data_IF_083951474172
#
_entry.id   IF_083951474172
#
_cell.length_a   1.000
_cell.length_b   1.000
_cell.length_c   1.000
_cell.angle_alpha   90.00
_cell.angle_beta   90.00
_cell.angle_gamma   90.00
#
_symmetry.space_group_name_H-M   'P 1'
#
loop_
_entity.id
_entity.type
_entity.pdbx_description
1 polymer ?
#
# COMPACT_ATOMS: atom_id res chain seq x y z
N UNK A 1 -16.80 -8.72 54.37
CA UNK A 1 -17.40 -8.09 53.79
C UNK A 1 -16.60 -8.16 52.26
N UNK A 2 -15.23 -7.44 52.44
CA UNK A 2 -14.84 -6.89 51.62
C UNK A 2 -13.70 -8.15 50.65
N UNK A 3 -13.83 -9.75 51.46
CA UNK A 3 -13.34 -10.84 50.57
C UNK A 3 -14.13 -11.60 49.56
N UNK A 4 -15.64 -11.41 49.94
CA UNK A 4 -16.56 -11.67 48.44
C UNK A 4 -16.18 -10.31 47.60
N UNK A 5 -15.68 -9.23 47.83
CA UNK A 5 -15.86 -8.02 46.45
C UNK A 5 -14.67 -8.22 46.13
N UNK A 6 -13.38 -8.87 46.95
CA UNK A 6 -12.21 -9.40 46.10
C UNK A 6 -12.06 -10.85 44.95
N UNK A 7 -13.02 -11.78 45.66
CA UNK A 7 -13.55 -13.02 44.76
C UNK A 7 -14.50 -12.86 43.51
N UNK A 8 -15.33 -11.66 43.25
CA UNK A 8 -15.82 -11.23 42.50
C UNK A 8 -14.74 -10.58 41.20
N UNK A 9 -13.64 -9.91 42.17
CA UNK A 9 -13.08 -9.13 40.91
C UNK A 9 -11.80 -10.01 40.42
N UNK A 10 -11.43 -11.23 41.20
CA UNK A 10 -10.96 -12.29 40.65
C UNK A 10 -11.19 -12.93 39.47
N UNK A 11 -12.94 -13.40 39.76
CA UNK A 11 -13.94 -14.17 38.90
C UNK A 11 -13.93 -13.40 37.68
N UNK A 12 -13.84 -11.82 37.28
CA UNK A 12 -14.19 -11.40 36.05
C UNK A 12 -12.90 -11.09 35.28
N UNK A 13 -11.90 -10.89 36.85
CA UNK A 13 -10.47 -11.13 35.70
C UNK A 13 -10.29 -12.38 35.10
N UNK A 14 -10.34 -13.32 35.60
CA UNK A 14 -10.10 -14.66 35.10
C UNK A 14 -10.65 -14.61 33.81
N UNK A 15 -12.23 -14.33 33.89
CA UNK A 15 -13.11 -14.76 32.80
C UNK A 15 -12.97 -13.66 31.52
N UNK A 16 -11.55 -12.61 31.32
CA UNK A 16 -10.98 -11.69 30.82
C UNK A 16 -10.26 -12.34 29.99
N UNK A 17 -9.11 -12.52 30.69
CA UNK A 17 -7.91 -12.44 30.57
C UNK A 17 -7.69 -14.74 30.28
N UNK A 18 -8.53 -15.50 31.13
CA UNK A 18 -8.15 -16.88 30.43
C UNK A 18 -7.36 -16.86 31.66
N UNK A 19 -6.58 -16.38 32.23
CA UNK A 19 -5.95 -17.21 33.40
C UNK A 19 -6.44 -17.81 34.74
N UNK A 20 -5.80 -18.85 34.98
CA UNK A 20 -5.86 -19.23 36.11
C UNK A 20 -6.31 -18.49 37.64
N UNK A 21 -6.98 -18.63 38.58
CA UNK A 21 -7.72 -17.62 39.90
C UNK A 21 -5.99 -17.50 40.13
N UNK A 22 -5.37 -18.14 40.52
CA UNK A 22 -4.20 -17.41 41.37
C UNK A 22 -3.05 -16.74 40.92
N UNK A 23 -3.21 -16.61 39.40
CA UNK A 23 -2.51 -15.65 38.62
C UNK A 23 -3.28 -14.35 38.50
N UNK A 24 -4.42 -14.44 38.54
CA UNK A 24 -5.66 -13.19 38.59
C UNK A 24 -4.98 -12.92 40.21
N UNK A 25 -5.11 -13.42 40.86
CA UNK A 25 -5.57 -12.75 42.11
C UNK A 25 -3.70 -11.67 42.71
N UNK A 26 -2.94 -12.09 42.05
CA UNK A 26 -1.59 -11.73 41.91
C UNK A 26 -1.23 -10.70 41.26
N UNK A 27 -2.09 -10.76 40.29
CA UNK A 27 -1.66 -8.88 39.21
C UNK A 27 -3.21 -8.12 39.89
N UNK A 28 -4.28 -8.77 40.35
CA UNK A 28 -5.46 -7.51 40.94
C UNK A 28 -4.16 -7.37 42.52
N UNK A 29 -3.28 -8.03 43.22
CA UNK A 29 -3.16 -7.41 44.31
C UNK A 29 -1.50 -6.66 44.40
N UNK A 30 -0.62 -6.87 43.03
CA UNK A 30 -0.57 -5.46 42.57
C UNK A 30 -0.78 -4.31 42.00
N UNK A 31 -1.99 -4.28 41.29
CA UNK A 31 -2.87 -3.93 40.80
C UNK A 31 -3.26 -2.47 41.92
N UNK A 32 -3.32 -3.24 43.05
CA UNK A 32 -4.11 -2.24 44.47
C UNK A 32 -5.73 -3.07 44.05
N UNK A 33 -5.93 -3.84 43.46
CA UNK A 33 -7.28 -4.40 43.53
C UNK A 33 -8.00 -3.49 42.61
N UNK A 34 -7.23 -2.69 41.77
CA UNK A 34 -7.88 -2.37 40.33
C UNK A 34 -7.95 -3.30 39.11
N UNK A 35 -9.03 -3.49 38.61
CA UNK A 35 -9.40 -4.50 37.52
C UNK A 35 -8.34 -3.72 36.29
N UNK A 36 -9.17 -3.04 35.95
CA UNK A 36 -8.70 -1.91 34.92
C UNK A 36 -6.92 -2.15 34.68
N UNK A 37 -6.42 -1.90 35.54
CA UNK A 37 -4.70 -1.45 36.07
C UNK A 37 -4.46 -3.28 35.65
N UNK A 38 -4.79 -3.94 36.51
CA UNK A 38 -4.10 -5.38 36.66
C UNK A 38 -3.99 -5.84 34.85
N UNK A 39 -5.40 -5.70 34.24
CA UNK A 39 -5.67 -6.15 32.69
C UNK A 39 -4.49 -5.30 32.24
N UNK A 40 -4.20 -4.21 32.00
CA UNK A 40 -3.16 -3.31 31.54
C UNK A 40 -1.77 -3.82 31.63
N UNK A 41 -1.49 -4.28 33.03
CA UNK A 41 -0.36 -4.66 33.16
C UNK A 41 -0.15 -6.42 32.76
N UNK A 42 -1.40 -7.02 32.68
CA UNK A 42 -1.31 -8.19 32.23
C UNK A 42 -1.32 -8.30 30.73
N UNK A 43 -1.22 -7.63 29.98
CA UNK A 43 -1.27 -7.20 28.42
C UNK A 43 -0.22 -6.55 28.06
N UNK A 44 0.38 -5.58 28.80
CA UNK A 44 1.83 -5.04 28.42
C UNK A 44 2.75 -5.99 28.63
N UNK A 45 2.95 -6.67 29.97
CA UNK A 45 4.21 -7.87 30.09
C UNK A 45 3.59 -9.43 28.82
N UNK A 46 2.31 -9.53 28.44
CA UNK A 46 2.12 -10.42 27.59
C UNK A 46 2.47 -9.98 25.90
N UNK A 47 2.46 -8.40 25.94
CA UNK A 47 3.62 -8.03 24.62
C UNK A 47 4.84 -7.93 24.95
N UNK A 48 5.54 -8.37 26.14
CA UNK A 48 6.53 -8.42 26.02
C UNK A 48 7.32 -10.34 25.69
N UNK A 49 6.44 -11.02 26.05
CA UNK A 49 6.92 -12.42 26.13
C UNK A 49 6.80 -13.19 24.68
N UNK A 50 7.52 -12.85 23.87
CA UNK A 50 7.63 -13.97 22.73
C UNK A 50 7.23 -15.54 22.82
N UNK A 51 7.04 -16.18 22.03
CA UNK A 51 6.83 -17.41 23.01
C UNK A 51 7.96 -18.48 22.43
N UNK A 52 8.27 -19.07 23.66
CA UNK A 52 9.25 -19.76 24.55
C UNK A 52 8.72 -20.94 25.55
N UNK A 53 8.57 -22.47 25.02
CA UNK A 53 8.04 -23.27 26.21
C UNK A 53 9.10 -23.52 26.86
N UNK A 54 9.15 -24.01 27.95
CA UNK A 54 9.47 -25.17 29.17
C UNK A 54 11.21 -25.26 29.21
N UNK A 55 11.43 -25.07 30.80
CA UNK A 55 11.52 -25.88 31.37
C UNK A 55 12.16 -25.89 32.44
N UNK A 56 12.03 -25.89 33.97
CA UNK A 56 13.09 -26.19 35.37
C UNK A 56 13.17 -25.24 36.50
N UNK A 57 11.56 -25.44 37.50
CA UNK A 57 12.31 -25.44 39.10
C UNK A 57 13.14 -24.78 39.62
N UNK A 58 12.81 -23.40 40.27
CA UNK A 58 13.19 -23.23 41.44
C UNK A 58 14.35 -23.78 42.51
N UNK A 59 14.53 -22.60 43.57
CA UNK A 59 14.53 -21.48 44.01
C UNK A 59 15.61 -20.84 45.09
N UNK A 60 15.83 -19.75 45.60
CA UNK A 60 16.41 -19.06 46.73
C UNK A 60 17.17 -18.19 47.61
N UNK A 61 16.65 -17.25 48.35
CA UNK A 61 17.31 -16.46 48.63
C UNK A 61 18.58 -15.25 48.76
N UNK A 62 18.57 -14.22 49.16
CA UNK A 62 19.28 -13.10 50.29
C UNK A 62 21.06 -13.14 50.11
N UNK A 63 21.48 -11.80 49.80
CA UNK A 63 22.32 -11.57 50.47
C UNK A 63 23.03 -9.91 50.12
N UNK A 64 23.19 -8.92 50.31
CA UNK A 64 23.90 -7.77 50.13
C UNK A 64 24.97 -7.97 51.42
N UNK A 65 26.80 -7.50 51.57
CA UNK A 65 26.31 -6.13 51.99
C UNK A 65 27.69 -5.72 51.15
N UNK A 66 27.89 -3.97 51.19
CA UNK A 66 28.91 -3.29 51.49
C UNK A 66 29.38 -2.27 50.51
N UNK A 67 29.55 -1.09 51.37
CA UNK A 67 30.14 0.33 50.94
C UNK A 67 31.26 0.30 52.14
N UNK A 68 32.23 1.41 51.79
CA UNK A 68 32.61 2.56 51.46
C UNK A 68 33.90 3.05 50.79
N UNK A 69 34.73 4.48 50.59
CA UNK A 69 34.16 6.15 51.44
C UNK A 69 34.42 6.95 50.34
N UNK A 70 34.73 8.16 51.20
CA UNK A 70 34.86 9.56 50.24
C UNK A 70 35.10 9.90 51.30
N UNK A 71 35.76 10.61 50.89
CA UNK A 71 36.06 12.35 52.02
C UNK A 71 36.02 13.62 50.72
N UNK A 72 35.25 14.95 51.93
CA UNK A 72 35.29 16.34 51.12
C UNK A 72 35.74 17.04 51.42
N UNK A 73 36.30 18.24 50.86
CA UNK A 73 36.47 19.66 51.47
C UNK A 73 36.52 20.57 50.58
N UNK A 74 35.94 22.35 50.82
CA UNK A 74 35.88 22.95 49.75
C UNK A 74 36.76 24.53 50.02
N UNK A 75 36.61 25.51 50.19
CA UNK A 75 35.68 26.11 49.00
C UNK A 75 36.83 27.70 48.42
N UNK A 76 36.54 28.36 47.31
CA UNK A 76 36.03 29.78 47.42
C UNK A 76 37.68 30.34 46.50
N UNK A 77 37.20 31.56 46.09
CA UNK A 77 36.69 32.67 45.50
C UNK A 77 37.10 33.68 44.06
N UNK A 78 36.58 33.71 42.84
CA UNK A 78 36.28 35.16 42.61
C UNK A 78 35.55 35.47 41.72
N UNK A 79 35.20 36.91 41.24
CA UNK A 79 34.07 37.44 40.04
C UNK A 79 33.63 36.56 39.37
N UNK A 80 32.26 37.39 39.33
CA UNK A 80 31.04 37.21 38.05
C UNK A 80 31.18 38.15 37.16
N UNK A 81 30.84 38.27 35.77
CA UNK A 81 30.17 39.71 34.67
C UNK A 81 28.98 38.31 34.40
N UNK A 82 27.63 39.11 34.56
CA UNK A 82 27.09 38.87 33.54
C UNK A 82 26.73 39.15 32.20
N UNK A 83 26.88 38.93 30.88
CA UNK A 83 26.22 39.47 29.37
C UNK A 83 25.10 38.72 29.39
N UNK A 84 23.90 39.34 29.07
CA UNK A 84 22.83 38.85 28.68
C UNK A 84 23.37 39.29 27.23
N UNK A 85 23.02 38.60 26.14
CA UNK A 85 21.19 38.70 24.75
C UNK A 85 21.29 37.55 24.32
N UNK A 86 20.43 37.80 23.21
CA UNK A 86 19.61 36.43 22.42
C UNK A 86 20.51 35.71 21.18
N UNK A 87 20.72 34.87 21.19
CA UNK A 87 21.27 33.94 20.48
C UNK A 87 20.36 33.30 19.37
N UNK A 88 20.01 34.32 18.94
CA UNK A 88 18.52 34.40 17.28
C UNK A 88 19.38 32.85 16.37
N UNK A 89 19.61 31.82 16.94
CA UNK A 89 19.73 30.37 16.31
C UNK A 89 19.61 30.54 14.69
N UNK A 90 21.37 30.96 14.48
CA UNK A 90 21.92 30.97 13.18
C UNK A 90 22.69 29.47 13.18
N UNK A 91 21.94 28.20 12.87
CA UNK A 91 22.89 27.36 12.58
C UNK A 91 23.71 26.62 11.25
N UNK A 92 24.22 28.09 10.53
CA UNK A 92 24.83 28.30 9.50
C UNK A 92 25.93 28.02 9.57
N UNK A 93 26.79 28.06 10.82
CA UNK A 93 27.96 28.15 11.39
C UNK A 93 27.95 26.58 11.87
N UNK A 94 28.94 25.41 11.42
CA UNK A 94 29.04 23.81 11.13
C UNK A 94 29.80 24.47 12.83
N UNK A 95 29.76 23.17 13.60
CA UNK A 95 30.14 22.90 14.54
C UNK A 95 31.28 23.20 15.41
N UNK A 96 31.77 24.04 16.18
CA UNK A 96 32.91 24.70 16.11
C UNK A 96 33.39 24.16 17.85
N UNK A 97 34.13 22.79 16.88
CA UNK A 97 35.13 22.32 18.53
C UNK A 97 36.66 23.07 18.62
N UNK A 98 36.80 23.80 19.48
CA UNK A 98 37.94 24.94 20.29
C UNK A 98 38.65 23.63 20.81
N UNK A 99 40.10 23.61 19.72
CA UNK A 99 41.22 22.57 20.23
C UNK A 99 42.44 23.31 20.76
N UNK A 100 42.13 23.51 22.28
CA UNK A 100 43.50 23.87 23.17
C UNK A 100 43.19 24.34 24.12
N UNK A 101 43.39 24.25 25.34
CA UNK A 101 42.95 24.79 26.60
C UNK A 101 43.99 25.15 27.58
N UNK A 102 44.45 26.08 26.43
CA UNK A 102 45.29 27.35 27.31
C UNK A 102 44.49 28.69 26.96
N UNK A 103 44.94 29.85 28.12
CA UNK A 103 44.37 30.95 28.30
C UNK A 103 44.99 32.06 27.32
N UNK A 104 45.74 31.58 26.15
CA UNK A 104 46.06 32.33 24.95
C UNK A 104 46.33 31.53 23.80
N UNK A 105 45.68 30.15 23.86
CA UNK A 105 46.01 29.29 22.38
C UNK A 105 45.13 28.76 22.53
N UNK A 106 44.07 29.00 21.46
CA UNK A 106 43.32 27.32 21.06
C UNK A 106 42.57 27.87 19.54
N UNK A 107 42.96 26.50 19.04
CA UNK A 107 42.39 26.96 17.41
C UNK A 107 40.94 26.20 17.74
N UNK A 108 40.16 27.08 17.04
CA UNK A 108 38.46 26.57 16.22
C UNK A 108 39.03 25.96 14.83
N UNK A 109 38.61 24.51 14.90
CA UNK A 109 38.53 23.90 14.22
C UNK A 109 36.89 23.44 13.93
N UNK A 110 36.70 24.12 12.71
CA UNK A 110 35.11 23.90 12.20
C UNK A 110 35.16 22.48 11.65
N UNK A 111 34.15 21.69 12.41
CA UNK A 111 33.77 20.25 11.88
C UNK A 111 33.22 20.03 10.25
N UNK A 112 33.17 18.80 9.96
CA UNK A 112 32.73 18.75 8.41
C UNK A 112 31.43 19.13 8.40
N UNK A 113 31.22 19.93 6.94
CA UNK A 113 29.76 20.32 6.91
C UNK A 113 28.79 19.25 6.55
N UNK A 114 27.84 19.69 7.55
CA UNK A 114 26.39 18.68 7.51
C UNK A 114 25.91 18.25 6.39
N UNK A 115 26.30 17.52 5.05
CA UNK A 115 25.36 17.26 4.05
C UNK A 115 24.07 17.03 3.86
N UNK A 116 23.18 17.91 3.47
CA UNK A 116 22.05 17.65 2.30
C UNK A 116 20.98 17.61 2.99
N UNK A 117 21.37 16.84 4.57
CA UNK A 117 19.94 16.51 5.50
C UNK A 117 19.34 17.47 5.88
N UNK A 118 19.77 18.69 5.82
CA UNK A 118 18.67 20.09 6.57
C UNK A 118 17.30 21.11 5.44
N UNK A 119 17.63 20.16 4.18
CA UNK A 119 16.95 20.68 3.39
C UNK A 119 15.07 20.38 3.70
N UNK A 120 14.98 19.12 4.16
CA UNK A 120 13.65 18.61 4.95
C UNK A 120 13.45 18.92 6.22
N UNK A 121 14.14 19.58 7.24
CA UNK A 121 14.42 19.94 8.23
C UNK A 121 13.38 21.27 8.29
N UNK A 122 14.15 22.28 7.37
CA UNK A 122 13.83 23.41 7.08
C UNK A 122 12.85 23.55 6.69
N UNK A 123 11.87 22.28 5.60
CA UNK A 123 10.84 22.21 5.23
C UNK A 123 9.96 22.03 6.22
N UNK A 124 10.17 21.63 6.86
CA UNK A 124 9.07 20.90 8.38
C UNK A 124 9.28 22.23 9.18
N UNK A 125 10.24 23.22 9.72
CA UNK A 125 10.10 23.85 10.47
C UNK A 125 9.24 24.86 9.73
N UNK A 126 9.88 25.24 8.77
CA UNK A 126 8.63 26.52 7.72
C UNK A 126 7.27 26.17 7.44
N UNK A 127 6.84 24.46 7.29
CA UNK A 127 5.43 24.19 7.70
C UNK A 127 4.81 24.59 9.09
N UNK A 128 5.70 24.32 10.39
CA UNK A 128 5.15 24.53 11.18
C UNK A 128 5.10 25.83 11.98
N UNK A 129 6.02 26.71 11.04
CA UNK A 129 6.11 28.39 11.70
C UNK A 129 4.21 28.86 10.80
N UNK A 130 3.96 28.06 9.68
CA UNK A 130 3.14 28.65 8.80
C UNK A 130 1.92 27.85 9.36
N UNK A 131 1.63 27.68 11.13
CA UNK A 131 0.69 27.09 11.67
C UNK A 131 -0.02 25.17 10.82
N UNK A 132 1.13 24.08 10.72
CA UNK A 132 0.67 22.75 10.25
C UNK A 132 1.12 22.28 11.88
N UNK A 133 0.21 21.85 12.59
CA UNK A 133 -0.01 21.23 13.70
C UNK A 133 0.91 20.18 13.76
N UNK A 134 1.50 19.75 15.04
CA UNK A 134 2.57 18.07 14.77
C UNK A 134 1.75 17.30 15.91
N UNK A 135 0.74 16.53 14.86
CA UNK A 135 -0.01 15.68 15.24
C UNK A 135 1.22 14.53 16.05
N UNK A 136 1.70 14.52 17.24
CA UNK A 136 2.27 13.33 17.81
C UNK A 136 1.46 12.21 18.45
N UNK A 137 2.14 11.36 18.35
CA UNK A 137 1.31 9.74 18.24
C UNK A 137 0.54 9.38 16.58
N UNK A 138 0.72 8.21 16.48
CA UNK A 138 0.31 7.51 15.42
C UNK A 138 -1.09 7.24 14.89
N UNK A 139 -1.96 8.40 15.52
CA UNK A 139 -3.56 8.82 14.94
C UNK A 139 -3.01 8.40 13.26
N UNK A 140 -2.82 7.30 12.76
CA UNK A 140 -3.95 7.44 10.87
C UNK A 140 -4.79 8.03 11.11
N UNK A 141 -5.09 9.33 10.14
CA UNK A 141 -6.16 9.84 9.68
C UNK A 141 -7.14 8.97 9.70
N UNK A 142 -8.03 8.80 10.23
CA UNK A 142 -9.16 7.44 10.37
C UNK A 142 -9.73 7.28 8.70
N UNK A 143 -9.58 6.66 8.13
CA UNK A 143 -9.61 6.76 6.67
C UNK A 143 -11.48 6.95 6.53
N UNK A 144 -11.91 7.68 5.99
CA UNK A 144 -12.82 8.39 5.89
C UNK A 144 -14.09 6.96 5.63
N UNK A 145 -15.12 6.64 6.11
CA UNK A 145 -15.31 5.29 5.91
C UNK A 145 -15.88 4.98 4.83
N UNK A 146 -14.79 4.65 3.39
CA UNK A 146 -15.40 4.86 2.23
C UNK A 146 -16.79 4.02 1.57
N UNK A 147 -17.60 4.80 1.33
CA UNK A 147 -19.23 4.52 0.78
C UNK A 147 -18.83 3.45 -0.36
N UNK A 148 -18.98 2.03 -0.16
CA UNK A 148 -18.74 1.39 -1.38
C UNK A 148 -19.77 0.89 -2.16
N UNK A 149 -20.60 1.51 -2.02
CA UNK A 149 -22.09 1.80 -3.09
C UNK A 149 -21.59 3.46 -3.78
N UNK A 150 -21.66 3.77 -4.44
CA UNK A 150 -21.85 5.36 -5.06
C UNK A 150 -22.69 5.15 -6.25
N UNK A 151 -23.76 5.02 -6.68
CA UNK A 151 -24.57 4.98 -7.49
C UNK A 151 -26.32 5.44 -6.85
N UNK A 152 -26.92 5.90 -7.95
CA UNK A 152 -28.62 6.37 -7.79
C UNK A 152 -29.46 4.99 -7.20
N UNK A 153 -30.29 5.44 -6.44
CA UNK A 153 -30.90 4.10 -5.15
C UNK A 153 -32.09 3.73 -6.37
N UNK A 154 -32.75 2.84 -6.71
CA UNK A 154 -33.81 2.78 -6.74
C UNK A 154 -34.43 2.07 -5.88
N UNK A 155 -35.87 2.73 -5.27
CA UNK A 155 -37.18 1.95 -4.92
C UNK A 155 -37.71 1.10 -5.36
N UNK A 156 -37.78 -0.03 -4.62
CA UNK A 156 -38.50 -1.72 -5.68
C UNK A 156 -39.99 -1.55 -5.37
N UNK A 157 -40.74 -1.04 -6.27
CA UNK A 157 -41.94 -1.21 -6.25
C UNK A 157 -42.74 -1.85 -6.25
N UNK A 158 -44.36 -2.22 -5.70
CA UNK A 158 -44.86 -2.76 -5.74
C UNK A 158 -45.46 -3.68 -7.10
N UNK A 159 -45.58 -2.76 -8.18
CA UNK A 159 -45.85 -2.77 -9.59
C UNK A 159 -44.89 -2.46 -10.32
N UNK A 160 -44.64 -3.05 -11.77
CA UNK A 160 -43.92 -2.90 -13.06
C UNK A 160 -43.55 -1.43 -13.23
N UNK A 161 -44.19 -0.07 -12.94
CA UNK A 161 -44.18 0.97 -13.14
C UNK A 161 -43.64 1.57 -11.97
N UNK A 162 -44.02 1.23 -10.94
CA UNK A 162 -43.42 2.36 -9.76
C UNK A 162 -42.16 2.24 -9.24
N UNK A 163 -41.30 2.51 -10.07
CA UNK A 163 -39.46 2.56 -9.56
C UNK A 163 -39.58 4.28 -9.41
N UNK A 164 -39.67 4.33 -8.29
CA UNK A 164 -39.53 5.67 -7.91
C UNK A 164 -37.52 5.75 -7.72
N UNK A 165 -37.28 6.45 -8.47
CA UNK A 165 -35.93 6.99 -8.71
C UNK A 165 -35.62 7.55 -7.02
N UNK A 166 -34.53 7.16 -6.46
CA UNK A 166 -34.58 8.57 -5.31
C UNK A 166 -32.92 9.45 -5.49
N UNK A 167 -33.07 10.55 -5.90
CA UNK A 167 -32.23 11.39 -6.80
C UNK A 167 -31.24 11.25 -5.22
N UNK A 168 -29.88 10.85 -6.02
CA UNK A 168 -28.75 10.72 -5.13
C UNK A 168 -28.42 12.07 -5.05
N UNK A 169 -28.81 12.73 -3.68
CA UNK A 169 -28.27 14.05 -2.84
C UNK A 169 -27.45 13.18 -2.17
N UNK A 170 -26.01 13.09 -3.04
CA UNK A 170 -25.21 13.80 -3.04
C UNK A 170 -24.73 15.23 -3.27
N UNK A 171 -25.12 15.83 -2.43
CA UNK A 171 -24.24 17.20 -3.07
C UNK A 171 -23.11 16.66 -3.20
N UNK A 172 -22.07 17.14 -4.55
CA UNK A 172 -20.87 17.00 -4.45
C UNK A 172 -19.94 17.80 -3.45
N UNK A 173 -20.67 17.38 -2.08
CA UNK A 173 -19.25 17.89 -1.07
C UNK A 173 -18.13 18.64 -1.68
N UNK A 174 -17.68 19.67 -1.08
CA UNK A 174 -16.42 19.98 -1.01
C UNK A 174 -15.70 19.24 -0.21
N UNK A 175 -15.50 17.87 -0.18
CA UNK A 175 -15.08 17.03 0.89
C UNK A 175 -13.81 17.32 1.06
N UNK A 176 -13.18 18.24 2.51
CA UNK A 176 -11.80 18.74 2.11
C UNK A 176 -11.06 17.18 1.97
N UNK A 177 -10.29 17.14 0.62
CA UNK A 177 -9.46 16.13 0.55
C UNK A 177 -7.61 15.92 1.28
N UNK A 178 -7.67 15.02 2.43
CA UNK A 178 -6.50 14.57 2.58
C UNK A 178 -5.91 13.86 1.85
N UNK A 179 -4.15 14.20 1.36
CA UNK A 179 -3.31 14.16 0.76
C UNK A 179 -1.92 13.55 1.78
N UNK A 180 -1.36 12.55 1.97
CA UNK A 180 -0.16 12.29 2.32
C UNK A 180 1.04 12.85 1.73
N UNK A 181 2.12 13.53 2.27
CA UNK A 181 2.97 13.66 1.69
C UNK A 181 3.64 12.58 2.61
N UNK A 182 4.88 12.03 1.72
CA UNK A 182 5.46 10.86 2.86
C UNK A 182 7.64 11.41 1.99
N UNK A 183 8.51 11.87 2.97
CA UNK A 183 9.75 12.51 2.67
C UNK A 183 11.09 11.61 2.75
N UNK A 184 10.84 10.81 1.75
CA UNK A 184 12.33 9.45 2.03
C UNK A 184 13.90 10.61 1.13
N UNK A 185 14.70 9.39 1.83
CA UNK A 185 16.58 10.01 1.91
C UNK A 185 16.05 10.34 0.21
N UNK A 186 15.97 9.79 -0.84
CA UNK A 186 15.95 9.97 -2.58
C UNK A 186 14.81 10.99 -2.94
N UNK A 187 13.41 11.67 -2.46
CA UNK A 187 12.31 11.96 -3.09
C UNK A 187 11.67 11.91 -2.41
N UNK A 188 10.61 12.48 -2.68
CA UNK A 188 8.94 11.82 -1.87
C UNK A 188 8.00 11.87 -2.57
N UNK A 189 6.91 11.07 -1.98
CA UNK A 189 5.40 10.36 -2.86
C UNK A 189 4.48 11.14 -2.21
N UNK A 190 3.67 10.97 -2.86
CA UNK A 190 2.06 12.22 -2.65
C UNK A 190 1.47 10.54 -2.80
N UNK A 191 0.49 10.94 -1.92
CA UNK A 191 -0.23 9.45 -1.19
C UNK A 191 0.17 8.40 -1.89
N UNK A 192 -0.40 7.08 -2.54
CA UNK A 192 0.47 5.91 -3.14
C UNK A 192 0.69 6.51 -4.89
N UNK A 193 1.51 7.60 -4.72
CA UNK A 193 1.83 7.62 -6.17
C UNK A 193 3.48 7.07 -6.27
N UNK A 194 3.86 7.51 -7.55
CA UNK A 194 5.71 6.91 -7.66
C UNK A 194 6.42 8.00 -6.56
N UNK A 195 7.36 7.83 -6.84
CA UNK A 195 8.72 8.20 -6.03
C UNK A 195 9.00 9.63 -6.99
N UNK A 196 9.50 10.65 -6.07
CA UNK A 196 9.47 11.86 -6.90
C UNK A 196 10.89 12.35 -6.97
N UNK A 197 11.67 12.40 -7.44
CA UNK A 197 13.50 12.67 -7.07
C UNK A 197 13.36 14.75 -6.58
N UNK A 198 14.22 14.81 -5.93
CA UNK A 198 13.84 16.20 -5.00
C UNK A 198 15.38 17.04 -6.19
N UNK A 199 15.79 16.60 -7.46
CA UNK A 199 16.31 16.73 -8.38
C UNK A 199 15.72 17.04 -9.46
N UNK A 200 14.28 16.92 -9.92
CA UNK A 200 13.40 17.29 -11.00
C UNK A 200 12.80 18.78 -10.69
N UNK A 201 12.25 20.00 -11.59
CA UNK A 201 12.59 21.25 -11.48
C UNK A 201 10.94 20.69 -11.19
N UNK A 202 9.59 20.34 -11.84
CA UNK A 202 8.87 20.30 -11.23
C UNK A 202 8.10 19.76 -9.99
N UNK A 203 8.80 18.69 -9.28
CA UNK A 203 9.23 18.61 -7.96
C UNK A 203 9.68 19.81 -7.01
N UNK A 204 10.49 20.53 -7.42
CA UNK A 204 10.84 20.95 -7.18
C UNK A 204 10.20 22.68 -6.69
N UNK A 205 9.21 22.86 -7.87
CA UNK A 205 7.96 24.07 -7.80
C UNK A 205 7.02 23.66 -6.67
N UNK A 206 6.41 21.97 -6.79
CA UNK A 206 5.93 21.60 -5.60
C UNK A 206 5.85 21.55 -3.96
N UNK A 207 7.20 21.38 -3.98
CA UNK A 207 7.75 21.89 -2.69
C UNK A 207 8.12 23.24 -2.57
N UNK A 208 8.41 24.08 -3.48
CA UNK A 208 8.56 25.28 -2.88
C UNK A 208 7.15 26.25 -2.95
N UNK A 209 6.08 25.68 -3.15
CA UNK A 209 4.64 25.95 -3.09
C UNK A 209 4.42 25.52 -1.48
N UNK A 210 4.48 23.91 -0.84
CA UNK A 210 4.73 23.63 0.42
C UNK A 210 5.87 24.78 1.46
N UNK A 211 6.63 25.07 1.32
CA UNK A 211 7.60 26.01 1.73
C UNK A 211 7.25 27.23 1.78
N UNK A 212 5.78 27.43 0.87
CA UNK A 212 5.49 28.74 0.90
C UNK A 212 3.89 28.82 1.86
N UNK A 213 3.20 27.53 2.51
CA UNK A 213 2.32 26.65 2.74
C UNK A 213 1.20 27.69 1.81
N UNK A 214 1.11 27.17 0.81
CA UNK A 214 0.87 27.43 -0.99
C UNK A 214 0.62 26.22 -1.06
N UNK A 215 -0.57 25.59 -1.33
CA UNK A 215 -1.49 23.87 -2.00
C UNK A 215 -0.98 24.20 -3.29
N UNK A 216 -0.06 23.06 -3.29
CA UNK A 216 0.66 23.01 -4.91
C UNK A 216 -0.79 22.56 -6.07
N UNK A 217 -0.02 23.26 -6.94
CA UNK A 217 -1.38 23.67 -8.06
C UNK A 217 -1.61 22.13 -8.59
N UNK A 218 -1.12 21.09 -8.70
CA UNK A 218 -1.62 19.54 -8.51
C UNK A 218 -2.62 19.13 -7.92
N UNK A 219 -2.51 19.54 -6.28
CA UNK A 219 -3.30 18.94 -5.46
C UNK A 219 -4.81 20.50 -5.63
N UNK A 220 -4.56 21.36 -6.30
CA UNK A 220 -5.71 22.18 -6.48
C UNK A 220 -6.20 21.69 -7.66
N UNK A 221 -5.90 21.43 -8.47
CA UNK A 221 -6.35 20.59 -10.01
C UNK A 221 -6.86 19.37 -9.67
N UNK A 222 -6.92 18.29 -8.91
CA UNK A 222 -7.16 17.60 -8.75
C UNK A 222 -8.25 17.34 -7.41
N UNK A 223 -7.95 18.20 -6.68
CA UNK A 223 -9.38 18.96 -5.98
C UNK A 223 -10.40 19.62 -6.37
N UNK A 224 -10.55 19.81 -8.02
CA UNK A 224 -11.49 20.76 -8.17
C UNK A 224 -11.57 22.04 -7.67
N UNK A 225 -10.80 22.58 -6.72
CA UNK A 225 -11.18 23.79 -6.05
C UNK A 225 -11.38 23.44 -4.80
N UNK A 226 -12.12 22.16 -4.81
CA UNK A 226 -12.44 21.99 -3.22
C UNK A 226 -10.88 22.34 -2.08
N UNK A 227 -11.00 21.80 -0.77
CA UNK A 227 -10.41 22.39 0.67
C UNK A 227 -9.38 20.99 0.67
N UNK A 228 -7.92 21.33 0.60
CA UNK A 228 -7.24 19.91 1.03
C UNK A 228 -6.28 20.25 2.08
N UNK A 229 -6.55 19.00 2.59
CA UNK A 229 -5.19 19.09 3.67
C UNK A 229 -3.79 18.27 3.55
N UNK A 230 -2.96 18.93 3.34
CA UNK A 230 -1.74 18.03 3.44
C UNK A 230 -1.08 17.14 4.79
N UNK A 231 -0.93 15.90 5.21
CA UNK A 231 -0.07 15.64 6.38
C UNK A 231 1.21 15.28 5.63
N UNK A 232 2.19 15.62 6.27
CA UNK A 232 4.04 15.42 6.01
C UNK A 232 4.62 14.43 7.04
N UNK A 233 5.07 13.38 6.72
CA UNK A 233 5.84 12.42 7.62
C UNK A 233 6.87 12.53 6.78
N UNK A 234 7.72 12.12 8.04
CA UNK A 234 9.33 12.04 7.77
C UNK A 234 10.30 10.54 7.53
N UNK A 235 10.54 10.36 6.32
CA UNK A 235 10.96 9.03 6.16
C UNK A 235 12.41 9.17 5.83
N UNK A 236 12.89 10.40 6.11
CA UNK A 236 14.44 10.60 5.36
C UNK A 236 15.58 9.63 5.84
N UNK A 237 15.14 8.41 6.34
CA UNK A 237 16.23 7.37 7.24
C UNK A 237 15.85 6.13 6.74
N UNK A 238 14.66 5.81 5.26
CA UNK A 238 14.10 4.58 4.93
C UNK A 238 14.46 5.06 3.05
N UNK A 239 14.17 4.18 2.64
CA UNK A 239 14.01 4.54 1.42
C UNK A 239 12.84 3.51 0.69
N UNK A 240 12.41 4.32 -0.44
CA UNK A 240 11.04 4.10 -1.05
C UNK A 240 11.23 2.43 -1.24
N UNK A 241 10.40 1.76 -0.61
CA UNK A 241 9.68 0.17 -1.58
C UNK A 241 7.96 0.67 -2.17
N UNK A 242 8.04 0.85 -3.53
CA UNK A 242 7.00 1.09 -3.83
C UNK A 242 6.17 0.15 -3.72
N UNK A 243 5.00 1.01 -2.98
CA UNK A 243 3.62 -0.34 -2.43
C UNK A 243 3.29 -1.16 -3.80
N UNK A 244 3.47 -2.40 -3.16
CA UNK A 244 2.42 -3.64 -4.05
C UNK A 244 1.30 -2.86 -4.70
N UNK A 245 0.83 -2.97 -5.65
CA UNK A 245 -0.45 -2.14 -6.40
C UNK A 245 -1.78 -3.15 -5.84
N UNK A 246 -2.27 -2.46 -4.89
CA UNK A 246 -3.46 -3.27 -4.24
C UNK A 246 -4.33 -2.87 -5.41
N UNK A 247 -5.17 -4.57 -5.66
CA UNK A 247 -5.84 -4.57 -6.94
C UNK A 247 -7.33 -4.15 -6.00
N UNK A 248 -7.69 -2.84 -7.10
CA UNK A 248 -8.95 -1.72 -6.81
C UNK A 248 -9.75 -2.93 -7.13
N UNK A 249 -10.63 -4.05 -6.08
CA UNK A 249 -11.62 -5.03 -6.39
C UNK A 249 -12.88 -3.68 -6.60
N UNK A 250 -13.51 -4.14 -7.75
CA UNK A 250 -14.85 -3.40 -8.37
C UNK A 250 -14.43 -2.12 -8.90
N UNK A 251 -13.41 -2.30 -9.67
CA UNK A 251 -12.88 -1.05 -10.51
C UNK A 251 -13.54 -1.08 -11.87
N UNK A 252 -14.03 -1.69 -12.22
CA UNK A 252 -15.36 -2.17 -13.45
C UNK A 252 -16.84 -1.25 -13.80
N UNK A 253 -16.73 -0.82 -14.84
CA UNK A 253 -18.04 -0.19 -14.89
C UNK A 253 -19.38 -1.32 -14.34
N UNK A 254 -20.50 -1.61 -13.60
CA UNK A 254 -21.29 -2.18 -13.75
C UNK A 254 -22.50 -1.56 -14.55
N UNK A 255 -22.80 -2.57 -15.15
CA UNK A 255 -24.06 -2.94 -16.42
C UNK A 255 -25.06 -3.53 -15.85
N UNK A 256 -26.03 -3.31 -15.87
CA UNK A 256 -27.88 -3.99 -15.54
C UNK A 256 -27.85 -5.27 -16.32
N UNK A 257 -28.36 -5.69 -16.19
CA UNK A 257 -29.29 -6.83 -16.93
C UNK A 257 -30.27 -6.26 -16.59
N UNK A 258 -30.88 -6.03 -17.42
CA UNK A 258 -32.35 -5.56 -17.80
C UNK A 258 -33.02 -4.42 -18.01
N UNK A 259 -32.03 -3.36 -18.29
CA UNK A 259 -32.79 -2.28 -18.90
C UNK A 259 -32.77 -2.42 -20.75
N UNK A 260 -33.77 -2.38 -20.99
CA UNK A 260 -33.81 -1.75 -22.99
C UNK A 260 -32.64 -1.95 -23.26
N UNK A 261 -31.97 -2.38 -24.73
CA UNK A 261 -30.31 -2.22 -24.80
C UNK A 261 -30.49 -0.88 -24.95
N UNK A 262 -29.08 -0.55 -24.89
CA UNK A 262 -28.64 1.36 -25.12
C UNK A 262 -29.13 1.12 -26.65
N UNK A 263 -29.80 2.34 -26.65
CA UNK A 263 -30.19 2.93 -28.21
C UNK A 263 -28.26 3.46 -28.65
N UNK A 264 -28.27 2.72 -29.50
CA UNK A 264 -26.94 2.89 -30.59
C UNK A 264 -27.07 4.16 -30.84
N UNK A 265 -26.49 4.63 -30.35
CA UNK A 265 -25.79 6.45 -30.78
C UNK A 265 -25.08 6.19 -32.16
N UNK A 266 -25.67 5.86 -33.50
CA UNK A 266 -24.94 6.12 -34.70
C UNK A 266 -24.62 7.18 -34.90
N UNK A 267 -23.01 7.12 -35.08
CA UNK A 267 -22.59 8.53 -35.68
C UNK A 267 -23.21 9.81 -36.80
N UNK A 268 -23.33 10.79 -36.29
CA UNK A 268 -24.73 11.90 -36.83
C UNK A 268 -24.06 11.96 -38.54
N UNK A 269 -24.92 11.58 -39.05
CA UNK A 269 -24.78 11.65 -40.64
C UNK A 269 -24.25 13.21 -40.86
N UNK A 270 -22.84 13.42 -41.31
CA UNK A 270 -22.39 14.45 -42.21
C UNK A 270 -23.98 14.15 -43.17
N UNK A 271 -23.62 15.27 -43.63
CA UNK A 271 -24.51 15.16 -45.22
C UNK A 271 -23.79 15.77 -46.52
N UNK A 272 -24.20 14.86 -47.68
CA UNK A 272 -24.04 15.05 -48.91
C UNK A 272 -22.36 15.45 -49.00
N UNK A 273 -22.10 14.62 -49.96
CA UNK A 273 -20.28 15.02 -50.90
C UNK A 273 -20.11 14.18 -51.93
N UNK A 274 -20.88 13.79 -52.66
CA UNK A 274 -20.43 13.56 -54.23
C UNK A 274 -19.53 12.29 -54.80
N UNK A 275 -20.16 11.46 -55.01
CA UNK A 275 -19.39 10.33 -56.25
C UNK A 275 -18.39 9.02 -56.21
N UNK A 276 -18.25 8.23 -55.99
CA UNK A 276 -17.70 6.95 -56.73
C UNK A 276 -16.71 5.81 -56.08
N UNK A 277 -16.77 4.67 -56.58
CA UNK A 277 -15.65 3.51 -57.15
C UNK A 277 -15.49 2.70 -55.90
N UNK A 278 -15.70 1.66 -56.41
CA UNK A 278 -15.38 0.21 -56.25
C UNK A 278 -14.22 0.13 -55.25
N UNK A 279 -14.69 -1.06 -54.30
CA UNK A 279 -13.52 -2.29 -53.72
C UNK A 279 -12.54 -1.81 -52.78
N UNK A 280 -12.81 -2.67 -51.87
CA UNK A 280 -11.24 -2.71 -50.37
C UNK A 280 -12.08 -3.23 -49.53
N UNK A 281 -12.24 -4.65 -48.81
CA UNK A 281 -12.17 -5.19 -47.42
C UNK A 281 -10.82 -5.04 -46.77
N UNK A 282 -10.99 -3.78 -45.88
CA UNK A 282 -9.78 -3.82 -44.69
C UNK A 282 -10.65 -3.69 -43.26
N UNK A 283 -10.57 -4.76 -42.98
CA UNK A 283 -11.46 -5.06 -41.27
C UNK A 283 -10.41 -4.28 -40.69
N UNK A 284 -10.27 -3.13 -40.30
CA UNK A 284 -9.44 -2.28 -39.09
C UNK A 284 -9.77 -2.54 -37.89
N UNK A 285 -9.82 -4.13 -37.42
CA UNK A 285 -9.78 -4.05 -36.24
C UNK A 285 -9.46 -3.53 -34.90
N UNK A 286 -10.12 -3.19 -34.35
CA UNK A 286 -10.08 -2.42 -32.90
C UNK A 286 -9.07 -2.93 -31.75
N UNK A 287 -8.65 -1.96 -31.11
CA UNK A 287 -7.43 -2.80 -29.70
C UNK A 287 -8.32 -4.02 -29.27
N UNK A 288 -8.06 -5.31 -29.58
CA UNK A 288 -8.87 -6.59 -29.59
C UNK A 288 -8.80 -6.36 -27.73
N UNK A 289 -10.01 -6.57 -26.80
CA UNK A 289 -9.58 -6.99 -25.81
C UNK A 289 -8.50 -8.36 -25.20
N UNK A 290 -7.60 -8.20 -24.74
CA UNK A 290 -7.11 -9.67 -24.51
C UNK A 290 -8.21 -10.78 -24.17
N UNK A 291 -8.69 -10.63 -22.88
CA UNK A 291 -9.98 -11.53 -22.88
C UNK A 291 -11.26 -12.16 -23.95
N UNK A 292 -11.35 -11.10 -24.22
CA UNK A 292 -12.26 -11.29 -25.68
C UNK A 292 -11.87 -12.27 -26.74
N UNK A 293 -10.43 -11.92 -27.19
CA UNK A 293 -9.63 -12.41 -27.67
C UNK A 293 -9.55 -13.86 -27.50
N UNK A 294 -9.41 -14.16 -26.50
CA UNK A 294 -8.96 -15.35 -25.76
C UNK A 294 -10.83 -16.06 -25.35
N UNK A 295 -12.11 -15.50 -25.13
CA UNK A 295 -13.04 -15.79 -25.10
C UNK A 295 -13.22 -16.31 -26.41
N UNK A 296 -12.38 -15.71 -27.82
CA UNK A 296 -13.14 -16.04 -29.53
C UNK A 296 -12.75 -17.40 -29.89
N UNK A 297 -11.22 -17.43 -29.20
CA UNK A 297 -10.22 -18.71 -29.48
C UNK A 297 -11.36 -19.95 -28.63
N UNK A 298 -11.54 -19.78 -27.02
CA UNK A 298 -12.26 -20.69 -26.83
C UNK A 298 -13.63 -21.11 -27.29
N UNK A 299 -14.31 -20.53 -28.50
CA UNK A 299 -15.32 -20.61 -29.02
C UNK A 299 -14.90 -21.56 -30.51
N UNK A 300 -13.82 -21.07 -30.49
CA UNK A 300 -13.26 -21.90 -32.50
C UNK A 300 -12.65 -23.27 -31.84
N UNK A 301 -12.22 -23.02 -30.95
CA UNK A 301 -11.66 -24.24 -29.89
C UNK A 301 -13.36 -25.41 -29.31
N UNK A 302 -13.54 -26.04 -30.46
CA UNK A 302 -15.13 -26.89 -30.09
C UNK A 302 -14.72 -27.63 -28.84
N UNK A 303 -15.21 -27.52 -27.81
CA UNK A 303 -14.99 -27.98 -26.64
C UNK A 303 -16.69 -29.08 -26.02
N UNK A 304 -16.07 -29.94 -26.96
CA UNK A 304 -17.73 -31.32 -26.46
C UNK A 304 -17.63 -31.64 -25.24
N UNK A 305 -18.57 -31.17 -24.30
CA UNK A 305 -18.65 -31.33 -22.82
C UNK A 305 -19.12 -33.16 -22.31
N UNK A 306 -19.30 -34.00 -23.38
CA UNK A 306 -19.57 -35.26 -23.35
C UNK A 306 -18.41 -36.07 -23.21
N UNK A 307 -17.47 -35.42 -23.57
CA UNK A 307 -15.85 -36.01 -23.62
C UNK A 307 -15.11 -35.73 -22.25
N UNK A 308 -14.25 -36.09 -22.19
CA UNK A 308 -13.52 -35.70 -20.99
C UNK A 308 -12.75 -35.19 -21.55
N UNK A 309 -12.46 -34.24 -20.57
CA UNK A 309 -12.46 -32.34 -20.84
C UNK A 309 -10.94 -32.29 -19.41
N UNK A 310 -9.60 -31.24 -20.04
CA UNK A 310 -8.79 -31.15 -19.31
C UNK A 310 -8.41 -29.76 -19.53
N UNK A 311 -7.70 -28.97 -18.56
CA UNK A 311 -7.21 -27.85 -18.43
C UNK A 311 -5.58 -27.58 -18.23
N UNK A 312 -5.27 -26.92 -19.44
CA UNK A 312 -4.13 -26.70 -19.87
C UNK A 312 -3.64 -24.85 -19.32
N UNK A 313 -2.91 -24.95 -18.45
CA UNK A 313 -2.31 -23.29 -18.17
C UNK A 313 -1.03 -23.22 -19.39
N UNK A 314 -1.68 -21.92 -20.41
CA UNK A 314 -0.63 -21.41 -21.05
C UNK A 314 0.23 -20.36 -19.81
N UNK A 315 1.94 -20.22 -19.82
CA UNK A 315 2.60 -19.46 -19.37
C UNK A 315 3.36 -18.53 -20.70
N UNK A 316 3.34 -17.12 -20.73
CA UNK A 316 3.44 -16.57 -22.08
C UNK A 316 4.72 -15.52 -21.74
N UNK A 317 5.81 -15.45 -22.27
CA UNK A 317 6.65 -14.57 -22.53
C UNK A 317 6.56 -12.94 -21.91
N UNK A 318 5.57 -12.01 -21.99
CA UNK A 318 4.88 -11.39 -21.59
C UNK A 318 4.90 -11.38 -20.05
N UNK A 319 5.15 -12.55 -19.25
CA UNK A 319 4.63 -12.86 -17.54
C UNK A 319 3.37 -13.58 -17.54
N UNK A 320 2.35 -12.90 -18.61
CA UNK A 320 0.83 -13.35 -18.24
C UNK A 320 0.50 -14.83 -18.62
N UNK A 321 -0.91 -15.21 -17.80
CA UNK A 321 -1.10 -16.24 -18.07
C UNK A 321 -2.76 -16.75 -18.38
N UNK A 322 -2.77 -17.71 -19.32
CA UNK A 322 -4.23 -18.32 -19.16
C UNK A 322 -4.85 -19.39 -19.07
N UNK A 323 -5.98 -20.22 -18.79
CA UNK A 323 -6.19 -21.57 -19.48
C UNK A 323 -6.75 -21.90 -19.95
N UNK A 324 -6.69 -22.98 -20.98
CA UNK A 324 -7.33 -23.57 -21.87
C UNK A 324 -7.85 -24.38 -21.27
N UNK A 325 -9.64 -24.54 -21.85
CA UNK A 325 -10.34 -26.02 -21.87
C UNK A 325 -10.16 -26.25 -22.74
N UNK A 326 -9.83 -27.54 -22.67
CA UNK A 326 -10.07 -28.94 -23.99
C UNK A 326 -10.15 -30.14 -23.34
N UNK A 327 -10.70 -31.19 -24.50
CA UNK A 327 -11.04 -32.48 -24.68
C UNK A 327 -9.47 -33.31 -24.89
N UNK A 328 -9.43 -34.22 -24.59
CA UNK A 328 -8.33 -35.34 -24.96
C UNK A 328 -8.14 -35.62 -26.19
N UNK A 329 -9.22 -35.43 -27.41
CA UNK A 329 -9.02 -35.83 -28.46
C UNK A 329 -8.27 -34.54 -29.54
N UNK A 330 -7.94 -33.11 -28.91
CA UNK A 330 -7.24 -31.94 -29.66
C UNK A 330 -5.93 -32.67 -29.67
N UNK A 331 -5.70 -31.68 -30.30
CA UNK A 331 -3.60 -32.01 -30.75
C UNK A 331 -3.07 -30.48 -30.16
N UNK A 332 -1.70 -30.74 -29.80
CA UNK A 332 -1.05 -29.63 -30.08
C UNK A 332 -0.63 -29.03 -30.54
N UNK A 333 -1.57 -28.69 -31.80
CA UNK A 333 -1.51 -28.12 -33.21
C UNK A 333 -2.72 -26.40 -32.75
N UNK A 334 -3.94 -27.52 -32.31
CA UNK A 334 -4.96 -27.06 -31.75
C UNK A 334 -4.50 -25.70 -30.83
N UNK A 335 -3.45 -26.08 -29.79
CA UNK A 335 -3.00 -25.00 -28.86
C UNK A 335 -2.44 -24.20 -29.08
N UNK A 336 -1.69 -24.76 -30.37
CA UNK A 336 -0.68 -23.22 -30.73
C UNK A 336 -1.76 -22.59 -31.89
N UNK A 337 -2.69 -23.17 -32.43
CA UNK A 337 -3.73 -22.07 -32.84
C UNK A 337 -4.30 -21.24 -31.95
N UNK A 338 -4.95 -21.83 -30.80
CA UNK A 338 -5.08 -20.87 -29.94
C UNK A 338 -4.74 -19.86 -29.43
N UNK A 339 -3.84 -19.85 -28.89
CA UNK A 339 -2.42 -18.96 -28.89
C UNK A 339 -2.22 -18.31 -29.55
N UNK A 340 -2.09 -18.10 -30.90
CA UNK A 340 -1.86 -17.22 -32.18
C UNK A 340 -3.53 -16.59 -32.11
N UNK A 341 -4.80 -17.35 -32.10
CA UNK A 341 -6.06 -16.32 -32.01
C UNK A 341 -6.63 -15.49 -30.69
N UNK A 342 -5.88 -15.79 -29.72
CA UNK A 342 -6.01 -15.11 -28.32
C UNK A 342 -5.04 -14.13 -28.45
N UNK A 343 -3.85 -14.23 -29.13
CA UNK A 343 -2.32 -13.56 -29.11
C UNK A 343 -2.09 -13.06 -30.27
N UNK A 344 -2.70 -12.20 -31.07
CA UNK A 344 -2.32 -11.83 -32.71
C UNK A 344 -0.91 -11.62 -32.82
N UNK A 345 -0.44 -11.29 -32.24
CA UNK A 345 1.81 -11.10 -31.90
C UNK A 345 1.87 -12.11 -32.18
N UNK A 346 1.65 -13.38 -32.01
CA UNK A 346 2.21 -14.95 -31.84
C UNK A 346 1.87 -15.06 -33.33
N UNK A 347 1.05 -14.65 -34.26
CA UNK A 347 1.26 -15.16 -35.79
C UNK A 347 2.50 -14.66 -36.37
N UNK A 348 3.19 -13.22 -35.84
CA UNK A 348 4.58 -12.80 -36.86
C UNK A 348 5.39 -13.41 -36.08
N UNK A 349 5.58 -14.56 -34.63
CA UNK A 349 6.46 -14.50 -34.45
C UNK A 349 6.66 -16.01 -34.03
N UNK A 350 7.88 -16.87 -34.50
CA UNK A 350 8.32 -18.74 -34.21
C UNK A 350 8.19 -18.35 -32.42
N UNK A 351 7.49 -19.55 -31.98
CA UNK A 351 7.44 -20.11 -30.59
C UNK A 351 7.49 -21.33 -30.24
N UNK A 352 8.10 -21.86 -29.21
CA UNK A 352 8.15 -22.94 -28.75
C UNK A 352 7.19 -22.95 -27.44
N UNK A 353 6.56 -24.89 -27.70
CA UNK A 353 5.77 -24.85 -26.60
C UNK A 353 6.52 -25.44 -25.69
N UNK A 354 6.63 -25.67 -24.62
CA UNK A 354 7.57 -26.56 -23.17
C UNK A 354 6.75 -26.97 -22.24
N UNK A 355 7.15 -27.81 -22.07
CA UNK A 355 6.84 -28.07 -20.38
C UNK A 355 7.47 -28.09 -19.45
N UNK A 356 6.97 -27.28 -18.09
CA UNK A 356 8.05 -27.35 -17.27
C UNK A 356 8.32 -28.64 -16.26
N UNK A 357 7.90 -29.54 -16.29
CA UNK A 357 8.80 -31.04 -15.67
C UNK A 357 7.60 -32.40 -16.23
N UNK A 358 8.50 -32.88 -16.37
CA UNK A 358 10.01 -32.53 -17.37
C UNK A 358 10.05 -31.69 -18.37
N UNK A 359 11.17 -31.60 -18.27
CA UNK A 359 11.79 -30.05 -19.48
C UNK A 359 11.53 -30.71 -20.85
N UNK A 360 10.82 -30.62 -21.55
CA UNK A 360 10.20 -31.38 -22.98
C UNK A 360 9.77 -30.20 -24.27
N UNK A 361 10.86 -29.90 -25.50
CA UNK A 361 9.81 -29.00 -26.31
C UNK A 361 8.74 -30.04 -27.49
N UNK A 362 7.52 -29.22 -27.43
CA UNK A 362 6.46 -30.38 -28.35
C UNK A 362 6.44 -29.68 -29.50
N UNK A 363 7.32 -30.66 -30.55
CA UNK A 363 7.71 -30.54 -31.92
C UNK A 363 6.75 -30.64 -32.45
N UNK A 364 5.57 -32.22 -32.07
CA UNK A 364 4.85 -32.49 -32.52
C UNK A 364 3.11 -32.13 -32.82
N UNK A 365 2.89 -31.02 -33.72
CA UNK A 365 1.74 -30.60 -33.66
C UNK A 365 0.45 -31.21 -33.80
N UNK A 366 0.74 -32.42 -34.28
CA UNK A 366 -0.29 -33.52 -34.56
C UNK A 366 -0.06 -34.25 -33.32
N UNK A 367 0.30 -34.10 -32.61
CA UNK A 367 0.23 -35.55 -31.45
C UNK A 367 -1.17 -34.69 -30.36
N UNK A 368 -1.91 -35.76 -29.91
CA UNK A 368 -2.73 -35.91 -28.60
C UNK A 368 -2.35 -35.06 -27.31
N UNK A 369 -2.87 -34.88 -27.07
CA UNK A 369 -3.16 -33.75 -25.66
C UNK A 369 -2.48 -35.31 -24.55
N UNK A 370 -3.14 -35.98 -24.69
CA UNK A 370 -3.12 -37.55 -23.90
C UNK A 370 -1.69 -38.32 -24.32
N UNK A 371 -1.42 -38.34 -25.44
CA UNK A 371 -0.41 -38.63 -25.72
C UNK A 371 0.93 -37.75 -25.68
N UNK A 372 0.81 -36.96 -25.32
CA UNK A 372 2.39 -35.71 -25.06
C UNK A 372 2.13 -35.45 -23.21
N UNK A 373 1.07 -36.27 -22.61
CA UNK A 373 1.20 -36.37 -21.63
C UNK A 373 0.78 -34.62 -21.13
N UNK A 374 0.17 -33.69 -21.76
CA UNK A 374 -0.41 -32.57 -20.95
C UNK A 374 -1.59 -32.36 -20.32
N UNK A 375 -2.27 -33.71 -20.03
CA UNK A 375 -3.19 -34.04 -19.26
C UNK A 375 -3.08 -33.10 -17.77
N UNK A 376 -3.95 -31.63 -17.40
CA UNK A 376 -3.72 -30.65 -16.37
C UNK A 376 -2.53 -30.04 -16.60
N UNK A 377 -1.55 -30.08 -17.01
CA UNK A 377 -0.16 -29.60 -17.58
C UNK A 377 -0.44 -27.90 -16.84
N UNK A 378 1.22 -27.79 -17.34
CA UNK A 378 1.32 -26.22 -17.54
C UNK A 378 2.32 -26.13 -18.69
N UNK A 379 2.25 -25.41 -19.66
CA UNK A 379 3.11 -25.25 -20.82
C UNK A 379 3.87 -23.37 -20.59
N UNK A 380 5.24 -23.72 -20.84
CA UNK A 380 5.56 -22.51 -21.16
C UNK A 380 5.76 -21.89 -22.72
N UNK A 381 4.90 -20.68 -23.37
CA UNK A 381 5.63 -20.35 -24.37
C UNK A 381 6.94 -19.25 -24.46
N UNK A 382 7.75 -20.05 -25.04
CA UNK A 382 9.51 -19.74 -25.48
C UNK A 382 9.35 -19.03 -26.39
N UNK A 383 9.71 -17.57 -27.08
CA UNK A 383 10.10 -17.14 -28.35
C UNK A 383 11.22 -18.18 -29.26
N UNK A 384 10.97 -18.30 -30.14
CA UNK A 384 12.73 -18.86 -30.34
C UNK A 384 13.49 -17.72 -31.23
#
# INVERSE_FOLDING_TARGET
>A
MADKDKEGLVSQFTLISGVDAERAKFYLESAAWSLESALSSFYEEADEEGPSEALGDRPEAEGAPSTPQRPSSQPTPLARLNMVDSDSSDEESGQAFYAGGSEHSGQQVLGPPKKKADMIAKLFKSAKEHGAEVIEGGRESKKPKRITFGGTGYRLGETENDTEVIPDQRDHDERPRDVSLKMWRTGFTVDDGPLRAYEDPENAEFLNSIRRSEVPLELIREARGGEVYINMSDHRHEEYVPPKASLKAFSGSGHTLGSPAPSVVGQQAHPAGAVGGASGSTVISGPSDPKSAEKKAQDDLKVDNGQPTTNIQVRLPDGSRFVIKLNHSHTVGDIRHFIVTARPAFQAVDFALMTTFPHAELTNLSQNVVEAKLLNSALVVKNK
#
